data_IF_894381173497
#
_entry.id   IF_894381173497
#
_cell.length_a   1.000
_cell.length_b   1.000
_cell.length_c   1.000
_cell.angle_alpha   90.00
_cell.angle_beta   90.00
_cell.angle_gamma   90.00
#
_symmetry.space_group_name_H-M   'P 1'
#
loop_
_entity.id
_entity.type
_entity.pdbx_description
1 polymer ?
#
# COMPACT_ATOMS: atom_id res chain seq x y z
N UNK A 1 5.20 -25.90 -6.88
CA UNK A 1 4.27 -25.69 -7.93
C UNK A 1 2.66 -26.06 -7.75
N UNK A 2 2.82 -27.65 -6.59
CA UNK A 2 1.55 -27.80 -6.27
C UNK A 2 0.85 -27.23 -5.07
N UNK A 3 1.41 -27.48 -4.06
CA UNK A 3 1.08 -26.56 -2.61
C UNK A 3 0.61 -25.13 -2.78
N UNK A 4 0.89 -24.06 -3.48
CA UNK A 4 0.27 -22.83 -3.88
C UNK A 4 -1.35 -23.13 -4.36
N UNK A 5 -1.35 -24.31 -5.31
CA UNK A 5 -2.47 -24.89 -5.58
C UNK A 5 -3.22 -25.47 -4.58
N UNK A 6 -3.47 -26.12 -3.47
CA UNK A 6 -3.89 -26.48 -2.58
C UNK A 6 -4.16 -25.39 -1.65
N UNK A 7 -3.24 -24.03 -1.50
CA UNK A 7 -3.98 -23.18 -0.67
C UNK A 7 -5.16 -22.46 -1.60
N UNK A 8 -4.84 -22.40 -3.14
CA UNK A 8 -5.79 -21.78 -3.50
C UNK A 8 -7.18 -22.69 -3.81
N UNK A 9 -7.57 -23.80 -3.08
CA UNK A 9 -8.68 -24.71 -3.18
C UNK A 9 -9.37 -24.29 -1.62
N UNK A 10 -8.90 -23.73 -1.00
CA UNK A 10 -9.86 -23.17 0.37
C UNK A 10 -9.25 -21.52 0.91
N UNK A 11 -8.71 -21.02 0.23
CA UNK A 11 -9.04 -19.63 0.39
C UNK A 11 -8.33 -18.62 -0.77
N UNK A 12 -8.87 -17.97 -1.43
CA UNK A 12 -9.07 -17.05 -2.54
C UNK A 12 -7.74 -15.97 -2.38
N UNK A 13 -6.80 -16.06 -3.47
CA UNK A 13 -5.78 -15.17 -3.40
C UNK A 13 -6.21 -14.07 -3.94
N UNK A 14 -6.03 -12.64 -3.29
CA UNK A 14 -6.45 -11.80 -3.87
C UNK A 14 -5.02 -10.88 -4.44
N UNK A 15 -4.84 -11.15 -5.72
CA UNK A 15 -3.71 -10.23 -6.35
C UNK A 15 -4.04 -8.70 -6.36
N UNK A 16 -3.62 -8.26 -5.55
CA UNK A 16 -3.32 -6.43 -5.76
C UNK A 16 -2.39 -5.81 -6.34
N UNK A 17 -1.41 -6.84 -7.36
CA UNK A 17 -0.52 -6.19 -8.31
C UNK A 17 -1.35 -5.43 -9.53
N UNK A 18 -2.62 -4.76 -8.87
CA UNK A 18 -3.81 -4.32 -9.91
C UNK A 18 -4.72 -5.54 -10.35
N UNK A 19 -6.04 -5.48 -10.09
CA UNK A 19 -6.88 -6.78 -10.34
C UNK A 19 -7.18 -6.34 -11.76
N UNK A 20 -6.28 -7.36 -12.72
CA UNK A 20 -6.72 -6.95 -14.40
C UNK A 20 -7.63 -7.28 -14.58
N UNK A 21 -8.40 -7.61 -13.96
CA UNK A 21 -9.95 -8.39 -14.40
C UNK A 21 -10.39 -6.54 -14.19
N UNK A 22 -10.66 -5.87 -13.81
CA UNK A 22 -11.16 -4.72 -13.72
C UNK A 22 -10.35 -3.51 -14.26
N UNK A 23 -11.93 -2.82 -14.74
CA UNK A 23 -11.64 -1.11 -15.43
C UNK A 23 -10.23 -0.21 -14.94
N UNK A 24 -10.38 -0.24 -13.31
CA UNK A 24 -9.18 0.50 -12.89
C UNK A 24 -7.68 -0.89 -12.50
N UNK A 25 -8.06 -2.02 -12.22
CA UNK A 25 -6.92 -2.72 -12.33
C UNK A 25 -6.22 -2.89 -14.40
N UNK A 26 -7.11 -2.68 -15.31
CA UNK A 26 -6.28 -2.49 -16.37
C UNK A 26 -5.68 -1.29 -16.72
N UNK A 27 -6.15 -0.04 -16.73
CA UNK A 27 -5.63 1.24 -16.37
C UNK A 27 -3.87 0.98 -15.37
N UNK A 28 -3.92 0.95 -14.70
CA UNK A 28 -2.89 0.82 -13.59
C UNK A 28 -1.63 -0.22 -13.89
N UNK A 29 -2.41 -1.66 -14.89
CA UNK A 29 -1.14 -2.30 -15.48
C UNK A 29 -0.80 -1.64 -16.79
N UNK A 30 -1.54 -1.19 -17.40
CA UNK A 30 -0.46 -0.21 -18.68
C UNK A 30 0.12 0.88 -18.12
N UNK A 31 -0.11 1.50 -16.87
CA UNK A 31 1.01 2.13 -16.56
C UNK A 31 2.36 1.73 -15.90
N UNK A 32 1.93 0.67 -15.40
CA UNK A 32 3.16 -0.31 -14.72
C UNK A 32 3.96 -0.99 -15.95
N UNK A 33 3.27 -1.33 -16.93
CA UNK A 33 4.03 -1.73 -18.17
C UNK A 33 4.76 -0.32 -19.28
N UNK A 34 4.75 1.05 -18.40
CA UNK A 34 4.83 2.30 -19.41
C UNK A 34 4.50 2.20 -20.45
N UNK A 35 3.29 1.51 -20.70
CA UNK A 35 2.13 1.98 -21.77
C UNK A 35 1.56 3.16 -21.76
N UNK A 36 0.99 3.55 -21.02
CA UNK A 36 0.43 4.94 -20.64
C UNK A 36 1.15 5.63 -19.59
N UNK A 37 1.40 7.19 -19.71
CA UNK A 37 1.75 7.91 -18.08
C UNK A 37 0.23 8.81 -17.86
N UNK A 38 0.54 8.48 -16.44
CA UNK A 38 -0.06 9.16 -15.45
C UNK A 38 0.28 10.04 -14.53
N UNK A 39 -0.23 10.88 -14.21
CA UNK A 39 -0.15 12.29 -12.98
C UNK A 39 0.43 11.14 -11.65
N UNK A 40 1.29 11.19 -10.68
CA UNK A 40 1.66 10.68 -9.79
C UNK A 40 0.47 10.38 -8.44
N UNK A 41 -0.04 11.87 -8.47
CA UNK A 41 -1.80 11.82 -7.67
C UNK A 41 -3.12 10.92 -7.96
N UNK A 42 -2.98 10.95 -9.13
CA UNK A 42 -4.08 10.66 -10.06
C UNK A 42 -3.60 8.81 -10.02
N UNK A 43 -2.41 8.14 -10.15
CA UNK A 43 -2.28 6.99 -10.18
C UNK A 43 -2.19 6.73 -8.91
N UNK A 44 -1.99 6.67 -7.90
CA UNK A 44 -2.09 6.64 -6.55
C UNK A 44 -3.18 6.61 -5.57
N UNK A 45 -4.46 7.56 -6.32
CA UNK A 45 -5.54 7.56 -6.24
C UNK A 45 -6.35 6.15 -6.94
N UNK A 46 -5.76 5.38 -7.69
CA UNK A 46 -6.50 4.59 -8.71
C UNK A 46 -6.00 3.42 -7.81
N UNK A 47 -4.67 3.23 -7.92
CA UNK A 47 -4.26 2.12 -6.67
C UNK A 47 -4.80 1.90 -5.12
N UNK A 48 -5.46 2.97 -4.72
CA UNK A 48 -6.41 3.00 -3.55
C UNK A 48 -8.01 2.36 -3.92
N UNK A 49 -8.88 2.93 -5.13
CA UNK A 49 -9.76 2.49 -5.68
C UNK A 49 -9.85 1.59 -5.68
N UNK A 50 -8.92 0.34 -6.41
CA UNK A 50 -8.79 -0.59 -6.78
C UNK A 50 -8.95 -1.67 -5.68
N UNK A 51 -8.50 -0.64 -4.49
CA UNK A 51 -8.61 -1.92 -3.14
C UNK A 51 -9.55 -1.47 -2.81
N UNK A 52 -10.49 -0.43 -2.56
CA UNK A 52 -12.06 -0.31 -2.42
C UNK A 52 -12.92 -1.32 -3.25
N UNK A 53 -12.57 -1.19 -3.86
CA UNK A 53 -13.87 -2.06 -5.14
C UNK A 53 -13.33 -3.37 -4.81
N UNK A 54 -12.88 -3.74 -4.55
CA UNK A 54 -12.44 -5.44 -3.61
C UNK A 54 -13.36 -5.30 -2.11
N UNK A 55 -13.49 -4.33 -1.11
CA UNK A 55 -13.81 -4.65 0.23
C UNK A 55 -15.29 -5.04 0.09
N UNK A 56 -16.15 -5.09 -0.79
CA UNK A 56 -17.50 -5.78 -0.66
C UNK A 56 -17.38 -7.30 -0.56
N UNK A 57 -16.60 -7.62 -1.54
CA UNK A 57 -16.01 -9.13 -1.99
C UNK A 57 -15.39 -9.46 -0.86
N UNK A 58 -14.43 -9.13 -0.26
CA UNK A 58 -13.62 -9.20 0.93
C UNK A 58 -14.19 -9.41 2.59
N UNK A 59 -15.26 -8.91 2.67
CA UNK A 59 -16.01 -8.52 4.20
C UNK A 59 -16.73 -9.91 3.83
N UNK A 60 -17.50 -10.27 2.61
CA UNK A 60 -18.44 -11.21 2.22
C UNK A 60 -17.58 -12.50 2.79
N UNK A 61 -16.27 -12.49 1.81
CA UNK A 61 -15.70 -13.71 2.52
C UNK A 61 -15.41 -14.05 3.79
N UNK A 62 -15.02 -12.84 4.42
CA UNK A 62 -14.35 -12.63 5.41
C UNK A 62 -15.54 -13.47 6.72
N UNK A 63 -16.35 -12.86 6.45
CA UNK A 63 -17.70 -12.79 7.35
C UNK A 63 -18.69 -14.34 7.52
N UNK A 64 -18.04 -15.08 5.71
CA UNK A 64 -18.13 -16.73 5.83
C UNK A 64 -17.48 -17.68 6.23
N UNK A 65 -16.62 -17.18 7.30
CA UNK A 65 -15.22 -18.00 7.90
C UNK A 65 -13.99 -18.30 6.74
N UNK A 66 -14.09 -17.40 5.58
CA UNK A 66 -12.77 -17.52 4.91
C UNK A 66 -11.62 -16.78 5.08
N UNK A 67 -10.87 -17.29 5.08
CA UNK A 67 -9.45 -16.77 5.74
C UNK A 67 -8.71 -16.23 3.99
N UNK A 68 -8.53 -15.17 3.73
CA UNK A 68 -7.86 -14.27 2.86
C UNK A 68 -6.38 -14.30 2.51
N UNK A 69 -5.99 -14.50 1.32
CA UNK A 69 -4.31 -13.89 1.70
C UNK A 69 -4.30 -13.25 0.12
N UNK A 70 -3.42 -12.06 0.67
CA UNK A 70 -3.48 -10.53 -0.17
C UNK A 70 -2.13 -10.49 -0.62
N UNK A 71 -1.90 -10.38 -1.77
CA UNK A 71 -0.45 -9.86 -2.31
C UNK A 71 -0.73 -8.61 -2.87
N UNK A 72 -0.01 -7.76 -1.53
CA UNK A 72 0.10 -6.59 -1.58
C UNK A 72 -1.14 -6.06 -1.34
N UNK A 73 -1.15 -4.69 -0.28
CA UNK A 73 -2.05 -3.94 0.37
C UNK A 73 -1.99 -2.70 0.29
N UNK A 74 -2.38 -1.75 0.93
CA UNK A 74 -2.35 -0.34 1.60
C UNK A 74 -1.22 0.08 1.36
N UNK A 75 -0.21 -0.38 2.28
CA UNK A 75 1.43 -0.61 2.40
C UNK A 75 1.85 -0.06 1.37
N UNK A 76 1.84 -0.96 0.13
CA UNK A 76 2.34 -0.86 -1.16
C UNK A 76 2.13 0.25 -1.65
N UNK A 77 0.94 0.50 -2.01
CA UNK A 77 0.04 1.94 -2.20
C UNK A 77 0.85 3.35 -1.44
N UNK A 78 0.87 3.43 -0.02
CA UNK A 78 1.54 4.09 0.31
C UNK A 78 2.93 4.08 0.49
N UNK A 79 4.06 3.51 0.53
CA UNK A 79 5.24 2.92 0.54
C UNK A 79 6.07 3.68 -0.56
N UNK A 80 5.59 3.15 -1.92
CA UNK A 80 5.70 3.38 -3.24
C UNK A 80 5.57 5.05 -3.39
N UNK A 81 4.47 5.11 -3.18
CA UNK A 81 4.19 7.00 -3.54
C UNK A 81 4.72 7.69 -2.99
N UNK A 82 4.82 7.36 -1.93
CA UNK A 82 5.78 8.49 -0.88
C UNK A 82 7.18 8.25 -1.08
N UNK A 83 7.67 7.37 -2.12
CA UNK A 83 8.96 7.23 -2.39
C UNK A 83 9.37 8.11 -3.72
N UNK A 84 8.32 8.70 -3.90
CA UNK A 84 8.91 9.78 -5.01
C UNK A 84 8.47 10.98 -4.53
N UNK A 85 8.78 12.16 -5.21
CA UNK A 85 9.59 13.52 -4.74
C UNK A 85 7.91 14.39 -4.84
N UNK A 86 7.75 14.84 -3.28
CA UNK A 86 6.48 15.58 -3.38
C UNK A 86 5.45 15.06 -2.63
N UNK A 87 5.32 14.05 -2.26
CA UNK A 87 4.63 13.04 -1.45
C UNK A 87 5.19 12.87 -0.07
N UNK A 88 4.25 12.99 1.13
CA UNK A 88 4.62 12.64 2.18
C UNK A 88 3.70 11.38 2.52
N UNK A 89 3.90 10.47 3.77
CA UNK A 89 3.47 9.54 3.91
C UNK A 89 1.75 9.78 4.34
N UNK A 90 1.24 10.25 5.12
CA UNK A 90 0.05 11.04 5.88
C UNK A 90 -0.93 11.44 4.76
N UNK A 91 -0.72 12.31 3.47
CA UNK A 91 -1.22 12.56 2.63
C UNK A 91 -1.59 10.63 1.36
N UNK A 92 -0.47 9.97 1.65
CA UNK A 92 -0.73 8.32 0.88
C UNK A 92 -1.53 7.81 1.54
N UNK A 93 -1.60 7.90 3.54
CA UNK A 93 -2.40 6.92 3.99
C UNK A 93 -3.77 7.28 3.04
N UNK A 94 -3.99 8.40 3.26
CA UNK A 94 -5.61 9.23 3.70
C UNK A 94 -6.68 7.82 2.76
N UNK A 95 -5.99 7.79 1.53
CA UNK A 95 -6.78 7.33 0.53
C UNK A 95 -7.70 5.79 0.46
N UNK A 96 -6.89 5.02 1.71
CA UNK A 96 -6.89 3.59 2.38
C UNK A 96 -7.82 3.59 3.90
N UNK A 97 -7.74 4.95 4.22
CA UNK A 97 -8.13 4.81 6.15
C UNK A 97 -9.90 4.14 5.77
N UNK A 98 -9.95 3.53 6.63
CA UNK A 98 -10.96 2.15 6.72
C UNK A 98 -11.09 1.16 6.03
N UNK A 99 -9.94 1.00 4.79
CA UNK A 99 -10.20 -0.37 4.76
C UNK A 99 -10.04 -1.64 5.90
N UNK A 100 -10.39 -2.82 5.18
CA UNK A 100 -10.13 -3.93 5.99
C UNK A 100 -8.62 -4.14 6.82
N UNK A 101 -8.99 -3.85 8.03
CA UNK A 101 -7.34 -4.08 8.56
C UNK A 101 -6.79 -5.59 8.76
N UNK A 102 -5.85 -5.95 8.09
CA UNK A 102 -4.93 -7.02 8.22
C UNK A 102 -4.77 -7.52 9.56
N UNK A 103 -5.15 -9.18 9.94
CA UNK A 103 -4.84 -9.56 11.00
C UNK A 103 -3.49 -9.76 10.98
N UNK A 104 -2.38 -9.60 9.95
CA UNK A 104 -0.91 -9.77 9.69
C UNK A 104 -0.57 -9.71 8.92
N UNK A 105 0.76 -8.95 8.87
CA UNK A 105 1.64 -8.16 7.69
C UNK A 105 2.75 -9.30 7.80
N UNK A 106 2.54 -9.62 6.55
CA UNK A 106 4.26 -10.72 6.21
C UNK A 106 5.12 -9.27 5.40
N UNK A 107 6.29 -9.07 5.83
CA UNK A 107 6.72 -8.65 5.27
C UNK A 107 8.35 -9.15 5.28
N UNK A 108 8.30 -9.28 3.64
CA UNK A 108 9.28 -10.55 3.20
C UNK A 108 10.45 -9.92 2.67
N UNK A 109 12.10 -9.37 3.30
CA UNK A 109 13.14 -8.79 3.27
C UNK A 109 13.76 -9.65 2.54
N UNK A 110 14.97 -8.88 1.79
CA UNK A 110 15.37 -9.87 0.78
C UNK A 110 16.82 -8.70 0.50
N UNK A 111 17.52 -9.03 0.26
CA UNK A 111 19.22 -8.38 0.25
C UNK A 111 19.19 -8.20 -1.29
N UNK A 112 19.53 -6.92 -1.42
CA UNK A 112 19.49 -5.99 -2.90
C UNK A 112 20.32 -7.18 -4.32
N UNK A 113 21.20 -7.66 -3.25
CA UNK A 113 22.20 -9.09 -4.16
C UNK A 113 21.89 -10.16 -4.46
N UNK A 114 20.63 -10.43 -3.25
CA UNK A 114 19.83 -11.44 -3.85
C UNK A 114 18.40 -11.60 -4.50
N UNK A 115 17.87 -10.14 -4.79
CA UNK A 115 16.58 -9.35 -5.34
C UNK A 115 17.18 -9.68 -6.67
N UNK A 116 18.28 -9.22 -7.66
CA UNK A 116 18.94 -8.79 -8.25
C UNK A 116 19.05 -10.94 -9.18
N UNK A 117 19.21 -11.39 -8.36
CA UNK A 117 19.41 -12.89 -8.72
C UNK A 117 18.32 -13.39 -9.05
N UNK A 118 17.52 -13.11 -8.82
CA UNK A 118 16.12 -13.42 -9.17
C UNK A 118 15.28 -13.52 -10.30
N UNK A 119 15.67 -12.50 -10.97
CA UNK A 119 15.54 -12.26 -12.62
C UNK A 119 14.33 -11.32 -12.72
N UNK A 120 13.81 -10.62 -13.59
CA UNK A 120 13.17 -10.01 -14.00
C UNK A 120 13.09 -8.36 -13.44
N UNK A 121 14.02 -7.98 -12.65
CA UNK A 121 14.32 -6.74 -12.31
C UNK A 121 14.64 -5.98 -13.53
N UNK A 122 13.99 -4.60 -13.88
CA UNK A 122 14.12 -3.66 -14.41
C UNK A 122 12.95 -3.55 -15.75
N UNK A 123 11.45 -4.54 -15.19
CA UNK A 123 11.09 -4.52 -16.54
C UNK A 123 9.77 -3.54 -16.40
N UNK A 124 9.30 -3.31 -15.09
CA UNK A 124 7.89 -2.55 -14.56
C UNK A 124 8.82 -1.29 -14.22
N UNK A 125 8.16 -0.50 -13.86
CA UNK A 125 7.98 1.12 -13.53
C UNK A 125 9.20 1.01 -12.64
N UNK A 126 8.98 0.52 -11.59
CA UNK A 126 9.29 1.12 -10.18
C UNK A 126 10.72 -0.39 -9.84
N UNK A 127 11.03 -1.13 -10.73
CA UNK A 127 12.33 -1.82 -10.60
C UNK A 127 13.51 -1.09 -10.83
N UNK A 128 13.67 -0.45 -10.17
CA UNK A 128 15.42 0.26 -9.92
C UNK A 128 16.06 0.45 -8.65
N UNK A 129 17.00 0.32 -8.24
CA UNK A 129 17.55 0.11 -6.57
C UNK A 129 17.14 1.23 -6.33
N UNK A 130 17.79 2.40 -6.53
CA UNK A 130 17.80 3.72 -5.95
C UNK A 130 16.30 3.85 -5.46
N UNK A 131 15.23 3.66 -6.05
CA UNK A 131 13.90 3.82 -5.68
C UNK A 131 13.23 3.07 -4.77
N UNK A 132 13.68 1.78 -5.12
CA UNK A 132 13.65 0.53 -3.65
C UNK A 132 13.93 0.72 -2.90
N UNK A 133 15.18 1.20 -2.41
CA UNK A 133 15.92 1.55 -1.08
C UNK A 133 14.82 2.46 -0.12
N UNK A 134 14.20 3.98 -0.79
CA UNK A 134 13.30 4.54 -0.68
C UNK A 134 12.35 4.02 -0.16
N UNK A 135 11.49 3.40 -0.90
CA UNK A 135 10.56 2.08 -0.77
C UNK A 135 9.77 1.83 0.77
N UNK A 136 11.83 0.92 0.70
CA UNK A 136 12.61 0.02 1.77
C UNK A 136 11.99 0.69 3.10
N UNK A 137 12.97 1.91 3.28
CA UNK A 137 12.72 2.64 4.09
C UNK A 137 11.23 3.10 4.45
N UNK A 138 10.38 3.76 3.40
CA UNK A 138 8.85 4.08 3.86
C UNK A 138 7.94 2.94 4.66
N UNK A 139 8.64 1.71 4.20
CA UNK A 139 8.17 0.38 4.76
C UNK A 139 8.36 0.03 6.27
N UNK A 140 9.79 0.60 6.95
CA UNK A 140 10.15 0.67 8.12
C UNK A 140 9.28 1.33 9.02
N UNK A 141 9.03 2.76 8.26
CA UNK A 141 7.71 3.79 9.00
C UNK A 141 6.79 3.23 9.35
N UNK A 142 5.90 2.45 8.18
CA UNK A 142 4.62 1.70 8.14
C UNK A 142 4.71 0.56 9.04
N UNK A 143 5.51 0.12 10.10
CA UNK A 143 5.21 -1.10 10.48
C UNK A 143 4.70 -0.94 11.73
N UNK A 144 3.90 -2.08 11.74
CA UNK A 144 2.75 -2.06 13.20
C UNK A 144 3.00 -3.35 14.14
N UNK A 145 2.74 -3.36 15.04
CA UNK A 145 2.79 -4.48 16.00
C UNK A 145 1.78 -6.14 15.07
N UNK A 146 1.14 -5.95 14.66
CA UNK A 146 0.87 -7.25 13.65
C UNK A 146 1.65 -7.52 12.46
N UNK A 147 2.87 -6.57 12.09
CA UNK A 147 3.96 -7.02 11.61
C UNK A 147 4.82 -8.48 11.83
N UNK A 148 5.07 -9.38 10.88
CA UNK A 148 6.19 -10.14 10.98
C UNK A 148 6.87 -10.07 10.02
N UNK A 149 9.15 -9.71 9.51
CA UNK A 149 9.51 -9.67 9.12
C UNK A 149 9.65 -10.89 9.35
N UNK A 150 10.50 -11.57 7.73
CA UNK A 150 10.58 -12.26 7.34
C UNK A 150 11.43 -12.39 6.49
N UNK A 151 12.62 -13.25 6.77
CA UNK A 151 13.78 -13.22 6.06
C UNK A 151 13.52 -14.01 4.63
N UNK A 152 13.64 -13.76 3.50
CA UNK A 152 13.30 -14.17 2.60
C UNK A 152 14.50 -14.56 1.32
N UNK A 153 15.53 -14.55 1.77
CA UNK A 153 16.85 -15.53 1.39
C UNK A 153 16.85 -16.68 1.72
N UNK A 154 16.22 -17.44 2.28
CA UNK A 154 16.04 -18.76 2.79
C UNK A 154 15.43 -19.29 1.51
N UNK A 155 15.36 -21.06 1.76
CA UNK A 155 15.45 -21.84 0.53
C UNK A 155 13.07 -21.73 0.59
N UNK A 156 12.62 -22.16 -0.60
CA UNK A 156 11.79 -22.05 -0.85
C UNK A 156 10.86 -22.91 0.48
N UNK A 157 11.58 -23.96 0.66
CA UNK A 157 10.55 -24.84 1.17
C UNK A 157 10.52 -24.33 3.09
N UNK A 158 11.79 -24.00 3.80
CA UNK A 158 11.89 -23.35 5.00
C UNK A 158 11.03 -22.02 5.04
N UNK A 159 11.07 -21.26 4.08
CA UNK A 159 10.43 -19.90 3.94
C UNK A 159 8.67 -20.27 3.98
N UNK A 160 8.26 -21.36 3.41
CA UNK A 160 7.05 -21.46 3.42
C UNK A 160 6.50 -22.08 4.53
N UNK A 161 7.13 -22.98 5.37
CA UNK A 161 7.00 -23.87 6.34
C UNK A 161 6.83 -22.57 7.36
N UNK A 162 7.14 -21.61 7.52
CA UNK A 162 7.43 -20.80 8.77
C UNK A 162 6.55 -19.71 8.20
N UNK A 163 5.93 -19.29 7.08
CA UNK A 163 4.90 -18.75 6.76
C UNK A 163 3.61 -19.56 7.19
N UNK A 164 3.86 -20.23 7.11
CA UNK A 164 2.52 -21.52 7.26
C UNK A 164 2.24 -21.47 9.06
N UNK A 165 3.48 -21.66 9.82
CA UNK A 165 3.41 -21.75 11.35
C UNK A 165 2.68 -20.60 11.49
N UNK A 166 3.38 -19.00 10.99
CA UNK A 166 2.67 -17.82 11.29
C UNK A 166 1.49 -17.95 11.29
N UNK A 167 1.24 -18.28 10.03
CA UNK A 167 -0.43 -17.69 9.22
C UNK A 167 -1.59 -19.02 9.87
N UNK A 168 -1.52 -19.95 10.75
CA UNK A 168 -2.39 -20.86 11.61
C UNK A 168 -1.69 -19.94 13.11
N UNK A 169 -1.14 -19.87 13.27
CA UNK A 169 -1.23 -19.65 14.78
C UNK A 169 -2.47 -17.74 14.69
N UNK A 170 -2.10 -16.92 13.50
CA UNK A 170 -2.74 -15.85 13.43
C UNK A 170 -4.57 -15.90 13.27
N UNK A 171 -4.74 -16.91 12.66
CA UNK A 171 -6.22 -17.74 12.05
C UNK A 171 -6.61 -17.97 12.98
N UNK A 172 -6.14 -18.91 14.01
CA UNK A 172 -6.71 -19.44 15.22
C UNK A 172 -7.11 -17.97 16.34
N UNK A 173 -5.68 -17.09 16.45
CA UNK A 173 -5.88 -16.26 17.46
C UNK A 173 -6.96 -14.92 17.20
N UNK A 174 -7.46 -15.19 15.86
CA UNK A 174 -8.43 -13.96 15.72
C UNK A 174 -9.79 -14.34 15.13
N UNK A 175 -9.73 -15.57 14.80
CA UNK A 175 -11.35 -16.37 14.48
C UNK A 175 -12.38 -15.86 15.02
N UNK A 176 -12.66 -15.43 15.99
CA UNK A 176 -14.09 -14.90 16.41
C UNK A 176 -13.76 -13.08 17.03
N UNK A 177 -12.56 -12.58 15.99
CA UNK A 177 -12.56 -11.22 15.93
C UNK A 177 -13.22 -10.35 15.02
N UNK A 178 -13.82 -9.00 15.19
CA UNK A 178 -14.21 -8.21 14.12
C UNK A 178 -13.08 -7.86 13.68
N UNK A 179 -13.91 -7.67 12.13
CA UNK A 179 -12.91 -7.07 11.41
C UNK A 179 -12.69 -5.65 11.00
N UNK A 180 -11.37 -5.31 12.31
CA UNK A 180 -10.91 -3.85 12.16
C UNK A 180 -10.84 -2.84 10.78
N UNK A 181 -10.46 -1.50 11.28
CA UNK A 181 -10.14 -0.52 10.57
C UNK A 181 -8.91 -0.08 10.19
N UNK A 182 -8.23 -0.29 9.04
CA UNK A 182 -7.24 0.62 8.76
C UNK A 182 -7.07 1.64 9.13
N UNK A 183 -5.77 1.88 10.01
CA UNK A 183 -5.42 3.87 10.41
C UNK A 183 -6.52 4.75 10.61
N UNK A 184 -7.72 4.26 11.50
CA UNK A 184 -9.26 4.85 11.95
C UNK A 184 -8.26 6.01 13.09
N UNK A 185 -7.14 5.24 13.89
CA UNK A 185 -7.00 5.97 14.99
C UNK A 185 -5.94 6.96 14.53
N UNK A 186 -5.27 7.12 14.11
CA UNK A 186 -4.20 8.23 13.33
C UNK A 186 -4.42 9.43 13.75
N UNK A 187 -4.76 10.04 14.94
CA UNK A 187 -4.67 11.40 15.40
C UNK A 187 -3.90 12.24 14.61
N UNK A 188 -4.45 12.99 13.62
CA UNK A 188 -4.07 14.35 12.60
C UNK A 188 -3.53 15.12 13.67
N UNK A 189 -2.37 15.70 13.92
CA UNK A 189 -2.07 17.25 14.46
C UNK A 189 -2.68 18.11 13.41
N UNK A 190 -3.77 18.87 13.74
CA UNK A 190 -3.73 19.70 12.85
C UNK A 190 -3.58 21.24 13.41
N UNK A 191 -2.51 21.12 12.82
CA UNK A 191 -1.66 22.80 12.75
C UNK A 191 -2.43 23.73 12.20
N UNK A 192 -3.39 24.33 13.53
CA UNK A 192 -4.04 25.43 13.56
C UNK A 192 -3.76 26.37 12.44
N UNK A 193 -3.54 26.99 11.77
CA UNK A 193 -3.40 28.43 10.89
C UNK A 193 -3.29 29.31 12.30
N UNK A 194 -2.03 29.97 12.31
CA UNK A 194 -1.48 30.95 12.94
C UNK A 194 -3.01 32.04 12.34
N UNK A 195 -3.24 32.93 13.67
CA UNK A 195 -4.51 34.03 12.77
C UNK A 195 -3.92 34.43 11.50
N UNK A 196 -4.44 34.73 10.42
CA UNK A 196 -4.66 36.29 9.46
C UNK A 196 -4.43 37.15 10.32
N UNK A 197 -2.63 38.06 10.00
CA UNK A 197 -2.86 38.98 10.48
C UNK A 197 -4.30 40.21 9.77
N UNK A 198 -4.20 41.06 10.44
CA UNK A 198 -4.97 42.46 9.49
C UNK A 198 -4.62 42.65 8.00
N UNK A 199 -5.54 42.13 7.51
CA UNK A 199 -4.98 43.44 5.97
C UNK A 199 -5.09 44.73 6.19
N UNK A 200 -3.53 45.09 6.12
CA UNK A 200 -3.57 46.75 6.35
C UNK A 200 -3.90 47.29 5.31
N UNK A 201 -5.14 47.80 4.81
CA UNK A 201 -5.71 48.58 3.96
C UNK A 201 -5.02 49.52 3.16
N UNK A 202 -3.95 50.08 4.31
CA UNK A 202 -3.21 51.51 4.19
C UNK A 202 -2.00 50.95 2.79
N UNK A 203 -1.89 49.99 3.25
CA UNK A 203 -0.90 49.13 2.07
C UNK A 203 -1.17 48.85 0.67
N UNK A 204 -2.55 48.53 0.64
CA UNK A 204 -3.32 48.25 -1.04
C UNK A 204 -3.80 49.54 -1.58
N UNK A 205 -3.57 50.71 -0.81
CA UNK A 205 -4.29 52.28 -1.49
C UNK A 205 -2.64 53.09 -2.36
N UNK A 206 -1.46 52.28 -2.01
CA UNK A 206 -0.12 53.14 -2.22
C UNK A 206 -0.30 53.17 -4.06
N UNK A 207 -1.07 52.73 -4.96
CA UNK A 207 -0.60 52.64 -6.59
C UNK A 207 -1.81 53.04 -7.30
N UNK A 208 -2.67 54.57 -6.54
CA UNK A 208 -3.56 54.78 -7.79
C UNK A 208 -2.86 55.45 -8.69
N UNK A 209 -2.59 54.77 -9.97
CA UNK A 209 -2.64 55.10 -11.16
C UNK A 209 -2.22 56.48 -11.34
N UNK A 210 -1.35 57.07 -11.57
CA UNK A 210 -0.84 58.34 -12.21
C UNK A 210 -0.98 57.90 -13.96
N UNK A 211 -2.37 58.07 -14.59
CA UNK A 211 -2.77 57.55 -15.78
C UNK A 211 -2.59 59.45 -16.57
N UNK A 212 -1.92 60.13 -16.74
CA UNK A 212 -1.99 61.17 -17.70
C UNK A 212 -2.34 61.54 -19.09
#
# INVERSE_FOLDING_TARGET
METMSMMKKTCPLYQNKADRGTAIGGIISQYLEKKCELEDHAVHLLFSANRWEAVPKMKEHLLQGTTLIVDRYAFSGVAFTAAKQGFGLDWCRQPDIGLPKPDLVLYLTLTPEEAAKRGGFGGERYENTPFQEKVAKNFEHLKENNWRVIDAGKDMESLHEEIQEITRAVIKDNKDKDIEKLWINHDYPVKKRKSLGEINTNQCMGDQLNVK
#
